data_IF_837791804994
#
_entry.id   IF_837791804994
#
_cell.length_a   1.000
_cell.length_b   1.000
_cell.length_c   1.000
_cell.angle_alpha   90.00
_cell.angle_beta   90.00
_cell.angle_gamma   90.00
#
_symmetry.space_group_name_H-M   'P 1'
#
loop_
_entity.id
_entity.type
_entity.pdbx_description
1 polymer ?
2 non-polymer ?
3 non-polymer ?
4 non-polymer ?
5 water ?
#
# COMPACT_ATOMS: atom_id res chain seq x y z
N UNK A 14 -13.90 6.98 -14.59
CA UNK A 14 -12.93 6.42 -15.57
C UNK A 14 -11.49 6.77 -15.21
N UNK A 15 -10.55 5.95 -15.70
CA UNK A 15 -9.14 6.18 -15.45
C UNK A 15 -8.73 7.53 -16.00
N UNK A 16 -7.88 8.20 -15.27
CA UNK A 16 -7.31 9.45 -15.68
C UNK A 16 -5.83 9.25 -15.86
N UNK A 17 -5.35 9.42 -17.08
CA UNK A 17 -3.93 9.42 -17.37
C UNK A 17 -3.38 10.78 -17.01
N UNK A 18 -2.31 10.80 -16.23
CA UNK A 18 -1.72 12.06 -15.77
C UNK A 18 -0.23 11.83 -15.85
N UNK A 19 0.39 12.41 -16.86
CA UNK A 19 1.74 12.04 -17.26
C UNK A 19 1.78 10.54 -17.48
N UNK A 20 2.75 9.91 -16.84
CA UNK A 20 2.97 8.49 -16.99
C UNK A 20 2.26 7.65 -15.92
N UNK A 21 1.38 8.29 -15.14
CA UNK A 21 0.64 7.63 -14.06
C UNK A 21 -0.83 7.56 -14.43
N UNK A 22 -1.55 6.73 -13.68
CA UNK A 22 -2.99 6.56 -13.85
C UNK A 22 -3.67 6.72 -12.49
N UNK A 23 -4.77 7.46 -12.46
CA UNK A 23 -5.54 7.69 -11.26
C UNK A 23 -6.97 7.23 -11.48
N UNK A 24 -7.57 6.60 -10.48
CA UNK A 24 -8.94 6.08 -10.59
C UNK A 24 -9.66 6.34 -9.30
N UNK A 25 -10.80 7.02 -9.36
CA UNK A 25 -11.59 7.24 -8.16
C UNK A 25 -12.32 5.95 -7.79
N UNK A 26 -12.20 5.55 -6.53
CA UNK A 26 -12.83 4.35 -6.01
C UNK A 26 -14.03 4.60 -5.12
N UNK A 27 -14.07 5.77 -4.50
CA UNK A 27 -15.14 6.14 -3.58
C UNK A 27 -15.09 7.66 -3.50
N UNK A 28 -16.08 8.30 -2.88
CA UNK A 28 -16.07 9.77 -2.85
C UNK A 28 -14.77 10.47 -2.40
N UNK A 29 -14.09 9.87 -1.44
CA UNK A 29 -12.87 10.43 -0.87
C UNK A 29 -11.66 9.52 -1.07
N UNK A 30 -11.71 8.57 -2.01
CA UNK A 30 -10.63 7.60 -2.19
C UNK A 30 -10.29 7.43 -3.67
N UNK A 31 -8.99 7.52 -3.97
CA UNK A 31 -8.49 7.31 -5.32
C UNK A 31 -7.35 6.31 -5.29
N UNK A 32 -7.20 5.55 -6.37
CA UNK A 32 -6.06 4.67 -6.58
C UNK A 32 -5.05 5.36 -7.48
N UNK A 33 -3.78 5.36 -7.09
CA UNK A 33 -2.68 5.79 -7.94
C UNK A 33 -1.97 4.59 -8.50
N UNK A 34 -1.55 4.70 -9.77
CA UNK A 34 -0.85 3.61 -10.44
C UNK A 34 0.36 4.17 -11.16
N UNK A 35 1.51 3.51 -10.97
CA UNK A 35 2.76 3.87 -11.61
C UNK A 35 3.43 2.62 -12.13
N UNK A 36 4.38 2.81 -13.04
CA UNK A 36 4.97 1.71 -13.81
C UNK A 36 6.47 1.75 -13.78
N UNK A 37 7.10 0.57 -13.71
CA UNK A 37 8.55 0.45 -13.83
C UNK A 37 8.89 -0.72 -14.72
N UNK A 38 9.79 -0.50 -15.68
CA UNK A 38 10.36 -1.62 -16.43
C UNK A 38 11.15 -2.54 -15.52
N UNK A 39 10.82 -3.82 -15.55
CA UNK A 39 11.61 -4.79 -14.85
C UNK A 39 12.11 -5.67 -15.95
N UNK A 40 13.40 -5.46 -16.36
CA UNK A 40 13.91 -6.22 -17.49
C UNK A 40 13.64 -7.72 -17.29
N UNK A 41 13.00 -8.33 -18.28
CA UNK A 41 12.53 -9.71 -18.20
C UNK A 41 11.14 -9.90 -17.62
N UNK A 42 10.51 -8.82 -17.17
CA UNK A 42 9.17 -8.86 -16.58
C UNK A 42 8.19 -7.79 -17.15
N UNK A 43 8.63 -6.96 -18.08
CA UNK A 43 7.78 -5.93 -18.66
C UNK A 43 7.65 -4.72 -17.76
N UNK A 44 6.69 -3.87 -18.12
CA UNK A 44 6.43 -2.63 -17.37
C UNK A 44 5.41 -2.93 -16.30
N UNK A 45 5.85 -3.03 -15.05
CA UNK A 45 5.03 -3.54 -13.96
C UNK A 45 4.27 -2.40 -13.29
N UNK A 46 2.95 -2.55 -13.23
CA UNK A 46 2.10 -1.60 -12.54
C UNK A 46 2.18 -1.82 -11.04
N UNK A 47 2.11 -0.75 -10.27
CA UNK A 47 1.92 -0.81 -8.83
C UNK A 47 0.89 0.22 -8.43
N UNK A 48 -0.04 -0.20 -7.58
CA UNK A 48 -1.11 0.66 -7.09
C UNK A 48 -0.91 1.05 -5.63
N UNK A 49 -1.28 2.29 -5.31
CA UNK A 49 -1.46 2.75 -3.95
C UNK A 49 -2.74 3.56 -3.84
N UNK A 50 -2.91 4.24 -2.71
CA UNK A 50 -4.16 4.97 -2.44
C UNK A 50 -3.91 6.40 -2.02
N UNK A 51 -4.93 7.21 -2.27
CA UNK A 51 -5.01 8.61 -1.85
C UNK A 51 -6.36 8.77 -1.19
N UNK A 52 -6.39 9.32 0.03
CA UNK A 52 -7.63 9.45 0.79
C UNK A 52 -7.77 10.88 1.26
N UNK A 53 -8.92 11.51 0.98
CA UNK A 53 -9.21 12.79 1.58
C UNK A 53 -9.94 12.58 2.90
N UNK A 54 -9.40 13.16 3.97
CA UNK A 54 -10.02 13.13 5.27
C UNK A 54 -10.27 14.57 5.68
N UNK A 55 -11.48 15.06 5.41
CA UNK A 55 -11.79 16.45 5.69
C UNK A 55 -10.90 17.40 4.90
N UNK A 56 -10.15 18.23 5.61
CA UNK A 56 -9.27 19.19 4.98
C UNK A 56 -7.84 18.76 4.72
N UNK A 57 -7.58 17.46 4.74
CA UNK A 57 -6.24 16.97 4.45
C UNK A 57 -6.31 15.69 3.64
N UNK A 58 -5.16 15.35 3.09
CA UNK A 58 -5.00 14.17 2.25
C UNK A 58 -3.99 13.22 2.89
N UNK A 59 -4.28 11.94 2.78
CA UNK A 59 -3.42 10.88 3.32
C UNK A 59 -3.05 9.98 2.15
N UNK A 60 -1.79 9.54 2.08
CA UNK A 60 -1.31 8.69 1.00
C UNK A 60 -0.88 7.34 1.54
N UNK A 61 -1.24 6.28 0.81
CA UNK A 61 -0.76 4.94 1.08
C UNK A 61 0.10 4.51 -0.11
N UNK A 62 1.38 4.29 0.19
CA UNK A 62 2.44 3.90 -0.74
C UNK A 62 2.91 5.02 -1.65
N UNK A 63 4.22 5.05 -1.88
CA UNK A 63 4.75 5.90 -2.92
C UNK A 63 4.52 5.25 -4.29
N UNK A 64 4.94 5.96 -5.34
CA UNK A 64 5.16 5.32 -6.63
C UNK A 64 6.55 4.66 -6.65
N UNK A 65 6.92 4.07 -7.77
CA UNK A 65 8.22 3.43 -7.85
C UNK A 65 9.39 4.40 -7.68
N UNK A 66 9.25 5.63 -8.15
CA UNK A 66 10.36 6.56 -8.17
C UNK A 66 9.98 7.89 -7.51
N UNK A 67 11.02 8.65 -7.18
CA UNK A 67 10.82 10.00 -6.66
C UNK A 67 10.08 10.87 -7.68
N UNK A 68 10.48 10.82 -8.94
CA UNK A 68 9.81 11.66 -9.94
C UNK A 68 8.32 11.30 -10.07
N UNK A 69 8.01 10.01 -10.08
CA UNK A 69 6.61 9.59 -10.15
C UNK A 69 5.84 10.01 -8.91
N UNK A 70 6.49 9.94 -7.75
CA UNK A 70 5.84 10.32 -6.50
C UNK A 70 5.57 11.82 -6.46
N UNK A 71 6.50 12.63 -6.96
CA UNK A 71 6.23 14.05 -7.12
C UNK A 71 5.04 14.29 -8.04
N UNK A 72 4.86 13.45 -9.06
CA UNK A 72 3.69 13.55 -9.92
C UNK A 72 2.39 13.21 -9.19
N UNK A 73 2.42 12.23 -8.29
CA UNK A 73 1.25 11.99 -7.44
C UNK A 73 0.91 13.26 -6.67
N UNK A 74 1.91 13.91 -6.09
CA UNK A 74 1.66 15.13 -5.33
C UNK A 74 1.11 16.25 -6.22
N UNK A 75 1.57 16.31 -7.45
CA UNK A 75 1.06 17.29 -8.44
C UNK A 75 -0.40 17.00 -8.77
N UNK A 76 -0.74 15.73 -8.98
CA UNK A 76 -2.13 15.36 -9.22
C UNK A 76 -2.99 15.76 -8.02
N UNK A 77 -2.52 15.50 -6.81
CA UNK A 77 -3.27 15.86 -5.62
C UNK A 77 -3.51 17.37 -5.58
N UNK A 78 -2.47 18.15 -5.87
CA UNK A 78 -2.60 19.61 -5.88
C UNK A 78 -3.68 20.05 -6.86
N UNK A 79 -3.67 19.47 -8.06
CA UNK A 79 -4.63 19.82 -9.13
C UNK A 79 -6.05 19.37 -8.85
N UNK A 80 -6.20 18.15 -8.35
CA UNK A 80 -7.51 17.51 -8.26
C UNK A 80 -8.17 17.61 -6.90
N UNK A 81 -7.39 17.83 -5.85
CA UNK A 81 -7.92 17.95 -4.48
C UNK A 81 -7.58 19.29 -3.87
N UNK A 82 -6.32 19.72 -4.00
CA UNK A 82 -5.89 21.04 -3.54
C UNK A 82 -6.04 21.19 -2.03
N UNK A 83 -5.57 20.19 -1.30
CA UNK A 83 -5.48 20.23 0.14
C UNK A 83 -4.13 19.64 0.53
N UNK A 84 -3.60 20.01 1.70
CA UNK A 84 -2.29 19.50 2.10
C UNK A 84 -2.28 18.00 2.36
N UNK A 85 -1.15 17.38 2.05
CA UNK A 85 -0.93 15.97 2.34
C UNK A 85 -0.35 15.88 3.75
N UNK A 86 -1.15 15.37 4.69
CA UNK A 86 -0.74 15.33 6.09
C UNK A 86 0.27 14.24 6.40
N UNK A 87 0.17 13.10 5.73
CA UNK A 87 1.05 11.98 6.02
C UNK A 87 0.95 10.98 4.90
N UNK A 88 1.95 10.10 4.88
CA UNK A 88 1.96 8.93 4.04
C UNK A 88 2.39 7.73 4.85
N UNK A 89 1.79 6.59 4.55
CA UNK A 89 2.19 5.31 5.14
C UNK A 89 2.56 4.38 4.00
N UNK A 90 3.65 3.64 4.15
CA UNK A 90 4.14 2.74 3.12
C UNK A 90 4.13 1.32 3.66
N UNK A 91 3.85 0.36 2.78
CA UNK A 91 3.42 -0.95 3.25
C UNK A 91 4.45 -2.06 3.27
N UNK A 92 5.64 -1.84 2.71
CA UNK A 92 6.83 -2.66 2.97
C UNK A 92 8.01 -2.05 2.22
N UNK A 93 9.19 -2.58 2.48
CA UNK A 93 10.44 -2.04 1.95
C UNK A 93 10.83 -2.65 0.60
N UNK A 94 9.94 -2.53 -0.38
CA UNK A 94 10.28 -2.75 -1.79
C UNK A 94 10.03 -1.45 -2.55
N UNK A 95 10.65 -1.34 -3.72
CA UNK A 95 10.68 -0.07 -4.47
C UNK A 95 9.30 0.42 -4.87
N UNK A 96 8.38 -0.49 -5.19
CA UNK A 96 7.07 -0.06 -5.61
C UNK A 96 6.32 0.69 -4.51
N UNK A 97 6.64 0.40 -3.25
CA UNK A 97 5.94 0.98 -2.11
C UNK A 97 6.71 2.11 -1.45
N UNK A 98 8.04 2.08 -1.53
CA UNK A 98 8.90 3.03 -0.80
C UNK A 98 9.90 3.75 -1.68
N UNK A 99 9.86 3.52 -2.99
CA UNK A 99 10.86 4.12 -3.86
C UNK A 99 10.84 5.63 -3.93
N UNK A 100 9.73 6.24 -3.58
CA UNK A 100 9.57 7.67 -3.67
C UNK A 100 9.65 8.42 -2.36
N UNK A 101 10.22 7.80 -1.34
CA UNK A 101 10.27 8.41 -0.02
C UNK A 101 10.91 9.80 -0.04
N UNK A 102 12.01 9.96 -0.78
CA UNK A 102 12.67 11.27 -0.81
C UNK A 102 11.74 12.35 -1.33
N UNK A 103 10.89 12.05 -2.31
CA UNK A 103 9.95 13.05 -2.82
C UNK A 103 8.95 13.47 -1.75
N UNK A 104 8.50 12.52 -0.94
CA UNK A 104 7.62 12.88 0.17
C UNK A 104 8.32 13.78 1.17
N UNK A 105 9.56 13.44 1.49
CA UNK A 105 10.31 14.26 2.43
C UNK A 105 10.61 15.65 1.89
N UNK A 106 10.93 15.75 0.61
CA UNK A 106 11.18 17.04 -0.01
C UNK A 106 9.92 17.91 0.03
N UNK A 107 8.74 17.28 0.00
CA UNK A 107 7.49 17.99 0.06
C UNK A 107 7.04 18.32 1.46
N UNK A 108 7.78 17.90 2.48
CA UNK A 108 7.44 18.17 3.88
C UNK A 108 6.36 17.27 4.45
N UNK A 109 6.17 16.10 3.89
CA UNK A 109 5.12 15.18 4.34
C UNK A 109 5.68 14.22 5.37
N UNK A 110 4.95 14.05 6.48
CA UNK A 110 5.33 13.09 7.52
C UNK A 110 5.14 11.67 7.03
N UNK A 111 6.15 10.82 7.21
CA UNK A 111 6.10 9.47 6.66
C UNK A 111 6.22 8.41 7.74
N UNK A 112 5.51 7.30 7.49
CA UNK A 112 5.36 6.21 8.44
C UNK A 112 5.54 4.87 7.74
N UNK A 113 6.15 3.93 8.43
CA UNK A 113 6.29 2.57 7.94
C UNK A 113 6.40 1.65 9.15
N UNK A 114 6.10 0.38 8.95
CA UNK A 114 6.43 -0.64 9.96
C UNK A 114 7.90 -0.43 10.40
N UNK A 115 8.15 -0.48 11.71
CA UNK A 115 9.52 -0.43 12.21
C UNK A 115 10.42 -1.38 11.44
N UNK A 116 9.95 -2.58 11.14
CA UNK A 116 10.77 -3.55 10.41
C UNK A 116 11.08 -3.06 8.99
N UNK A 117 10.11 -2.43 8.33
CA UNK A 117 10.38 -1.84 7.02
C UNK A 117 11.47 -0.77 7.08
N UNK A 118 11.43 0.07 8.12
CA UNK A 118 12.46 1.09 8.27
C UNK A 118 13.82 0.46 8.54
N UNK A 119 13.85 -0.61 9.32
CA UNK A 119 15.10 -1.33 9.56
C UNK A 119 15.68 -1.90 8.26
N UNK A 120 14.82 -2.49 7.45
CA UNK A 120 15.21 -3.14 6.21
C UNK A 120 15.49 -2.16 5.08
N UNK A 121 15.01 -0.93 5.20
CA UNK A 121 15.05 -0.02 4.06
C UNK A 121 16.44 0.14 3.45
N UNK A 122 17.46 0.48 4.26
CA UNK A 122 18.77 0.70 3.63
C UNK A 122 19.26 -0.50 2.82
N UNK A 123 19.16 -1.72 3.36
CA UNK A 123 19.65 -2.91 2.62
C UNK A 123 18.81 -3.21 1.39
N UNK A 124 17.56 -2.77 1.37
CA UNK A 124 16.71 -2.92 0.20
C UNK A 124 16.90 -1.79 -0.80
N UNK A 125 17.77 -0.81 -0.51
CA UNK A 125 17.98 0.30 -1.41
C UNK A 125 16.96 1.42 -1.27
N UNK A 126 16.22 1.41 -0.16
CA UNK A 126 15.18 2.40 0.13
C UNK A 126 15.67 3.42 1.16
N UNK A 127 15.05 4.58 1.15
CA UNK A 127 15.14 5.56 2.22
C UNK A 127 14.06 5.22 3.26
N UNK A 128 14.44 5.20 4.53
CA UNK A 128 13.46 4.90 5.59
C UNK A 128 12.44 6.02 5.72
N UNK A 129 11.25 5.65 6.19
CA UNK A 129 10.29 6.65 6.64
C UNK A 129 10.81 7.33 7.91
N UNK A 130 10.21 8.47 8.22
CA UNK A 130 10.59 9.25 9.40
C UNK A 130 10.15 8.61 10.71
N UNK A 131 9.05 7.87 10.68
CA UNK A 131 8.41 7.34 11.87
C UNK A 131 8.16 5.87 11.70
N UNK A 132 8.26 5.13 12.81
CA UNK A 132 8.06 3.71 12.82
C UNK A 132 6.78 3.31 13.54
N UNK A 133 6.00 2.49 12.85
CA UNK A 133 4.82 1.87 13.41
C UNK A 133 5.21 0.60 14.14
N UNK A 134 4.61 0.37 15.31
CA UNK A 134 4.75 -0.92 15.96
C UNK A 134 3.36 -1.51 16.16
N UNK A 135 3.31 -2.82 16.42
CA UNK A 135 2.07 -3.57 16.36
C UNK A 135 1.89 -4.41 17.59
N UNK A 136 0.64 -4.49 18.05
CA UNK A 136 0.27 -5.41 19.11
C UNK A 136 0.37 -6.85 18.63
N UNK A 137 0.41 -7.79 19.58
CA UNK A 137 0.47 -9.22 19.25
C UNK A 137 -0.63 -9.68 18.28
N UNK A 138 -1.82 -9.08 18.41
CA UNK A 138 -2.93 -9.39 17.50
C UNK A 138 -2.87 -8.74 16.11
N UNK A 139 -1.86 -7.91 15.87
CA UNK A 139 -1.65 -7.35 14.56
C UNK A 139 -2.07 -5.90 14.40
N UNK A 140 -2.94 -5.38 15.26
CA UNK A 140 -3.35 -3.98 15.11
C UNK A 140 -2.20 -3.05 15.48
N UNK A 141 -2.07 -1.96 14.74
CA UNK A 141 -1.06 -0.98 15.06
C UNK A 141 -1.27 -0.45 16.47
N UNK A 142 -0.16 -0.18 17.14
CA UNK A 142 -0.19 0.49 18.42
C UNK A 142 -0.56 1.95 18.14
N UNK A 143 -1.72 2.41 18.66
CA UNK A 143 -2.23 3.69 18.21
C UNK A 143 -1.31 4.90 18.40
N UNK A 144 -0.50 4.89 19.45
CA UNK A 144 0.40 6.00 19.67
C UNK A 144 1.43 6.17 18.56
N UNK A 145 1.71 5.09 17.82
CA UNK A 145 2.67 5.15 16.74
C UNK A 145 2.09 5.61 15.42
N UNK A 146 0.76 5.72 15.36
CA UNK A 146 0.04 6.14 14.16
C UNK A 146 -0.84 7.35 14.48
N UNK A 147 -0.24 8.43 14.99
CA UNK A 147 -1.05 9.58 15.35
C UNK A 147 -1.66 10.24 14.11
N UNK A 148 -2.88 10.74 14.28
CA UNK A 148 -3.56 11.51 13.23
C UNK A 148 -3.79 10.73 11.95
N UNK A 149 -3.93 9.42 12.07
CA UNK A 149 -4.18 8.57 10.89
C UNK A 149 -5.64 8.65 10.42
N UNK A 150 -6.53 9.30 11.16
CA UNK A 150 -7.92 9.48 10.73
C UNK A 150 -8.55 8.13 10.41
N UNK A 151 -9.10 7.98 9.20
CA UNK A 151 -9.78 6.73 8.87
C UNK A 151 -8.87 5.56 8.54
N UNK A 152 -7.56 5.78 8.47
CA UNK A 152 -6.66 4.68 8.12
C UNK A 152 -6.43 3.77 9.30
N UNK A 153 -6.80 2.50 9.13
CA UNK A 153 -6.69 1.46 10.17
C UNK A 153 -5.60 0.49 9.73
N UNK A 154 -4.47 0.51 10.41
CA UNK A 154 -3.30 -0.24 9.97
C UNK A 154 -3.19 -1.57 10.71
N UNK A 155 -2.94 -2.63 9.96
CA UNK A 155 -2.93 -3.98 10.48
C UNK A 155 -1.76 -4.74 9.91
N UNK A 156 -1.01 -5.41 10.78
CA UNK A 156 0.05 -6.32 10.39
C UNK A 156 -0.51 -7.72 10.42
N UNK A 157 -0.65 -8.37 9.24
CA UNK A 157 -1.36 -9.65 9.18
C UNK A 157 -0.50 -10.86 9.45
N UNK A 158 0.81 -10.64 9.65
CA UNK A 158 1.79 -11.71 9.69
C UNK A 158 2.63 -11.70 8.43
N UNK A 159 3.73 -12.44 8.46
CA UNK A 159 4.64 -12.47 7.32
C UNK A 159 4.00 -13.20 6.14
N UNK A 160 4.23 -12.70 4.93
CA UNK A 160 3.62 -13.30 3.76
C UNK A 160 4.39 -12.96 2.51
N UNK A 161 3.95 -11.94 1.81
CA UNK A 161 4.69 -11.42 0.68
C UNK A 161 6.10 -11.03 1.12
N UNK A 162 6.18 -10.37 2.27
CA UNK A 162 7.44 -10.11 2.95
C UNK A 162 7.21 -10.26 4.44
N UNK A 163 8.29 -10.24 5.21
CA UNK A 163 8.20 -10.28 6.66
C UNK A 163 7.53 -9.04 7.24
N UNK A 164 7.68 -7.91 6.54
CA UNK A 164 7.28 -6.60 7.05
C UNK A 164 5.97 -6.07 6.49
N UNK A 165 5.32 -6.82 5.60
CA UNK A 165 4.13 -6.31 4.93
C UNK A 165 3.04 -5.89 5.89
N UNK A 166 2.46 -4.71 5.64
CA UNK A 166 1.31 -4.24 6.41
C UNK A 166 0.17 -3.90 5.46
N UNK A 167 -1.01 -3.74 6.05
CA UNK A 167 -2.26 -3.56 5.31
C UNK A 167 -3.03 -2.43 5.94
N UNK A 168 -3.98 -1.87 5.20
CA UNK A 168 -4.67 -0.66 5.64
C UNK A 168 -6.13 -0.70 5.25
N UNK A 169 -7.02 -0.57 6.22
CA UNK A 169 -8.44 -0.38 5.94
C UNK A 169 -8.81 1.08 6.00
N UNK A 170 -9.85 1.47 5.26
CA UNK A 170 -10.30 2.86 5.27
C UNK A 170 -11.65 2.91 5.95
N UNK A 171 -11.65 3.33 7.21
CA UNK A 171 -12.89 3.41 7.99
C UNK A 171 -13.87 4.35 7.28
N UNK A 172 -15.15 3.99 7.32
CA UNK A 172 -16.20 4.75 6.65
C UNK A 172 -16.37 4.44 5.16
N UNK A 173 -15.62 3.46 4.67
CA UNK A 173 -15.72 3.00 3.29
C UNK A 173 -15.79 1.49 3.32
N UNK A 174 -15.99 0.91 2.16
CA UNK A 174 -15.95 -0.54 2.04
C UNK A 174 -14.61 -1.04 1.53
N UNK A 175 -13.54 -0.24 1.68
CA UNK A 175 -12.27 -0.52 1.03
C UNK A 175 -11.23 -0.96 2.05
N UNK A 176 -10.50 -2.01 1.71
CA UNK A 176 -9.27 -2.38 2.41
C UNK A 176 -8.17 -2.65 1.40
N UNK A 177 -6.96 -2.27 1.79
CA UNK A 177 -5.77 -2.34 0.92
C UNK A 177 -4.84 -3.42 1.43
N UNK A 178 -4.64 -4.44 0.60
CA UNK A 178 -3.77 -5.54 0.91
C UNK A 178 -2.33 -5.36 0.46
N UNK A 179 -2.02 -4.30 -0.28
CA UNK A 179 -0.67 -4.14 -0.81
C UNK A 179 -0.27 -5.31 -1.66
N UNK A 180 0.97 -5.74 -1.54
CA UNK A 180 1.45 -6.82 -2.39
C UNK A 180 1.15 -8.19 -1.83
N UNK A 181 0.50 -8.26 -0.67
CA UNK A 181 0.10 -9.53 -0.08
C UNK A 181 -0.99 -10.22 -0.90
N UNK A 182 -1.92 -9.44 -1.45
CA UNK A 182 -3.13 -9.98 -2.07
C UNK A 182 -3.08 -9.78 -3.58
N UNK A 183 -3.47 -10.82 -4.32
CA UNK A 183 -3.67 -10.77 -5.78
C UNK A 183 -5.13 -11.02 -6.10
N UNK A 184 -5.56 -10.65 -7.31
CA UNK A 184 -6.99 -10.75 -7.61
C UNK A 184 -7.43 -12.18 -7.83
N UNK A 185 -8.73 -12.35 -7.91
CA UNK A 185 -9.34 -13.66 -7.94
C UNK A 185 -9.08 -14.44 -9.20
N UNK A 186 -8.55 -13.81 -10.25
CA UNK A 186 -8.19 -14.49 -11.50
C UNK A 186 -6.69 -14.65 -11.67
N UNK A 187 -5.90 -14.28 -10.67
CA UNK A 187 -4.43 -14.36 -10.78
C UNK A 187 -3.95 -15.80 -10.87
N UNK A 188 -2.92 -16.03 -11.68
CA UNK A 188 -2.30 -17.35 -11.80
C UNK A 188 -1.18 -17.59 -10.80
N UNK A 189 -0.61 -16.55 -10.21
CA UNK A 189 0.45 -16.72 -9.23
C UNK A 189 0.39 -15.61 -8.20
N UNK A 190 1.19 -15.75 -7.16
CA UNK A 190 1.31 -14.74 -6.10
C UNK A 190 2.31 -13.61 -6.40
N UNK A 191 2.99 -13.70 -7.54
CA UNK A 191 3.91 -12.66 -7.97
C UNK A 191 5.28 -12.86 -7.36
N UNK A 192 5.89 -11.78 -6.88
CA UNK A 192 7.28 -11.81 -6.44
C UNK A 192 7.37 -12.38 -5.04
N UNK A 193 7.81 -13.64 -4.98
CA UNK A 193 7.99 -14.37 -3.72
C UNK A 193 9.44 -14.39 -3.23
N UNK A 194 10.29 -13.55 -3.81
CA UNK A 194 11.71 -13.53 -3.45
C UNK A 194 12.00 -13.34 -1.99
N UNK A 195 11.19 -12.52 -1.32
CA UNK A 195 11.35 -12.23 0.10
C UNK A 195 10.20 -12.79 0.93
N UNK A 196 9.45 -13.75 0.38
CA UNK A 196 8.23 -14.23 1.00
C UNK A 196 8.49 -15.22 2.12
N UNK A 197 7.52 -15.30 3.04
CA UNK A 197 7.44 -16.33 4.06
C UNK A 197 6.40 -17.33 3.57
N UNK A 198 6.89 -18.40 2.93
CA UNK A 198 6.01 -19.35 2.24
C UNK A 198 5.16 -20.17 3.21
N UNK A 199 5.68 -20.42 4.41
CA UNK A 199 4.95 -21.20 5.40
C UNK A 199 3.75 -20.45 5.94
N UNK A 200 3.90 -19.14 6.15
CA UNK A 200 2.88 -18.35 6.84
C UNK A 200 1.98 -17.53 5.91
N UNK A 201 2.29 -17.52 4.61
CA UNK A 201 1.58 -16.66 3.67
C UNK A 201 0.07 -16.87 3.72
N UNK A 202 -0.40 -18.11 3.65
CA UNK A 202 -1.84 -18.34 3.59
C UNK A 202 -2.54 -17.78 4.82
N UNK A 203 -1.98 -18.07 6.00
CA UNK A 203 -2.57 -17.57 7.23
C UNK A 203 -2.56 -16.04 7.29
N UNK A 204 -1.50 -15.42 6.78
CA UNK A 204 -1.42 -13.97 6.78
C UNK A 204 -2.49 -13.37 5.86
N UNK A 205 -2.67 -13.95 4.68
CA UNK A 205 -3.72 -13.49 3.79
C UNK A 205 -5.09 -13.59 4.46
N UNK A 206 -5.36 -14.73 5.10
CA UNK A 206 -6.64 -14.92 5.80
C UNK A 206 -6.79 -13.95 6.97
N UNK A 207 -5.70 -13.65 7.67
CA UNK A 207 -5.76 -12.70 8.78
C UNK A 207 -6.12 -11.29 8.31
N UNK A 208 -5.60 -10.90 7.15
CA UNK A 208 -5.99 -9.63 6.53
C UNK A 208 -7.50 -9.59 6.33
N UNK A 209 -8.05 -10.65 5.74
CA UNK A 209 -9.50 -10.69 5.52
C UNK A 209 -10.28 -10.59 6.82
N UNK A 210 -9.81 -11.30 7.83
CA UNK A 210 -10.51 -11.33 9.12
C UNK A 210 -10.44 -9.99 9.86
N UNK A 211 -9.38 -9.22 9.62
CA UNK A 211 -9.23 -7.90 10.22
C UNK A 211 -10.20 -6.88 9.68
N UNK A 212 -10.58 -7.03 8.41
CA UNK A 212 -11.45 -6.07 7.72
C UNK A 212 -12.65 -6.83 7.14
N UNK A 213 -13.48 -7.42 8.01
CA UNK A 213 -14.54 -8.31 7.51
C UNK A 213 -15.59 -7.62 6.66
N UNK A 214 -15.80 -6.32 6.86
CA UNK A 214 -16.83 -5.59 6.11
C UNK A 214 -16.33 -4.98 4.81
N UNK A 215 -15.04 -5.13 4.51
CA UNK A 215 -14.51 -4.58 3.27
C UNK A 215 -14.94 -5.43 2.10
N UNK A 216 -15.69 -4.83 1.19
CA UNK A 216 -16.15 -5.52 -0.01
C UNK A 216 -15.34 -5.20 -1.24
N UNK A 217 -14.54 -4.11 -1.20
CA UNK A 217 -13.61 -3.77 -2.25
C UNK A 217 -12.21 -3.92 -1.71
N UNK A 218 -11.47 -4.85 -2.30
CA UNK A 218 -10.09 -5.12 -1.95
C UNK A 218 -9.20 -4.50 -3.00
N UNK A 219 -8.34 -3.60 -2.56
CA UNK A 219 -7.37 -2.91 -3.40
C UNK A 219 -6.01 -3.56 -3.13
N UNK A 220 -5.20 -3.69 -4.17
CA UNK A 220 -3.98 -4.49 -4.19
C UNK A 220 -2.92 -3.79 -4.99
N UNK A 221 -1.66 -4.14 -4.79
CA UNK A 221 -0.60 -3.46 -5.54
C UNK A 221 -0.57 -3.85 -7.00
N UNK A 222 -0.80 -5.13 -7.30
CA UNK A 222 -0.48 -5.66 -8.63
C UNK A 222 -1.68 -6.31 -9.30
N UNK A 223 -2.88 -5.91 -8.88
CA UNK A 223 -4.11 -6.22 -9.57
C UNK A 223 -5.07 -5.06 -9.41
N UNK A 224 -6.06 -4.94 -10.31
CA UNK A 224 -7.13 -3.97 -10.16
C UNK A 224 -8.02 -4.33 -8.98
N UNK A 225 -8.79 -3.37 -8.46
CA UNK A 225 -9.64 -3.69 -7.31
C UNK A 225 -10.57 -4.84 -7.58
N UNK A 226 -10.82 -5.65 -6.57
CA UNK A 226 -11.64 -6.85 -6.73
C UNK A 226 -12.52 -7.04 -5.50
N UNK A 227 -13.37 -8.04 -5.59
CA UNK A 227 -14.14 -8.47 -4.43
C UNK A 227 -13.26 -9.25 -3.46
N UNK A 228 -13.88 -9.71 -2.38
CA UNK A 228 -13.19 -10.51 -1.39
C UNK A 228 -12.72 -11.85 -1.91
N UNK A 229 -13.17 -12.25 -3.10
CA UNK A 229 -12.60 -13.43 -3.74
C UNK A 229 -11.10 -13.30 -3.98
N UNK A 230 -10.59 -12.08 -4.06
CA UNK A 230 -9.15 -11.89 -4.12
C UNK A 230 -8.46 -12.51 -2.90
N UNK A 231 -9.05 -12.32 -1.73
CA UNK A 231 -8.47 -12.82 -0.49
C UNK A 231 -8.55 -14.35 -0.45
N UNK A 232 -9.73 -14.90 -0.72
CA UNK A 232 -9.86 -16.34 -0.68
C UNK A 232 -8.98 -17.02 -1.72
N UNK A 233 -8.91 -16.46 -2.93
CA UNK A 233 -8.09 -17.06 -3.99
C UNK A 233 -6.61 -16.95 -3.66
N UNK A 234 -6.18 -15.79 -3.15
CA UNK A 234 -4.81 -15.63 -2.73
C UNK A 234 -4.43 -16.67 -1.68
N UNK A 235 -5.27 -16.81 -0.66
CA UNK A 235 -4.99 -17.74 0.41
C UNK A 235 -4.95 -19.18 -0.11
N UNK A 236 -5.86 -19.53 -1.01
CA UNK A 236 -5.91 -20.87 -1.54
C UNK A 236 -4.66 -21.17 -2.37
N UNK A 237 -4.18 -20.19 -3.14
CA UNK A 237 -2.91 -20.36 -3.85
C UNK A 237 -1.76 -20.50 -2.88
N UNK A 238 -1.77 -19.70 -1.83
CA UNK A 238 -0.72 -19.74 -0.82
C UNK A 238 -0.72 -21.06 -0.04
N UNK A 239 -1.87 -21.72 0.08
CA UNK A 239 -1.93 -23.06 0.68
C UNK A 239 -0.94 -24.01 -0.02
N UNK A 240 -0.74 -23.84 -1.33
CA UNK A 240 0.13 -24.71 -2.13
C UNK A 240 1.63 -24.48 -1.93
N UNK A 241 1.98 -23.37 -1.28
CA UNK A 241 3.38 -23.09 -0.92
C UNK A 241 3.86 -23.94 0.25
N UNK A 242 2.94 -24.51 1.02
CA UNK A 242 3.25 -25.25 2.23
C UNK A 242 3.42 -26.74 1.95
X LIG B 1 7.07 -6.32 -2.49
X LIG C 1 4.82 -5.06 -5.10
X LIG D 1 10.76 -5.91 -6.71
X LIG D 1 9.66 -5.48 -7.47
X LIG D 1 8.45 -6.21 -6.90
X LIG D 1 7.10 -6.21 -8.06
X LIG D 1 8.06 -5.58 -5.56
X LIG D 1 6.65 -6.37 -4.74
X LIG E 1 -13.37 -14.20 3.15
X LIG E 1 -14.30 -13.18 3.48
X LIG E 1 -12.04 -13.54 2.88
X LIG E 1 -11.41 -13.14 4.11
X LIG F 1 11.55 -5.97 2.29
X LIG F 1 10.17 -5.63 2.30
X LIG F 1 11.76 -7.46 2.46
X LIG F 1 13.08 -7.68 2.96
X LIG G 1 3.45 2.05 21.48
X LIG G 1 4.63 2.84 21.38
X LIG G 1 3.72 0.77 22.26
X LIG G 1 4.01 1.10 23.61
X LIG H 1 14.48 13.71 -5.25
X LIG H 1 15.46 13.60 -4.24
X LIG H 1 13.15 13.99 -4.54
X LIG H 1 12.12 14.17 -5.51
X LIG I 1 -13.12 -0.84 6.53
X LIG I 1 -12.21 -1.45 5.60
X LIG I 1 -12.62 -0.91 7.97
X LIG I 1 -11.50 -0.05 8.24
#
# INVERSE_FOLDING_TARGET
GEIRPTIGQQMETGDQRFGDLVFRQLAPNVWQHTSYLDMPGFGAVASNGLIVRDGGRVLVVDTAWTDDQTAQILNWIKQEINLPVALAVVTHAHQDKMGGMDALHAAGIATYANALSNQLAPQEGMVAAQHSLTFAANGWVEPATAPNFGPLKVFYPGPGHTSDNITVGIDGTDIAFGGCLIKDSKAKSLGNLGDADTEHYAASARAFGAAFPKASMIVMSHSAPDSRAAITHTARMADKLR
ZN ZN
ZN ZN
9DC OAE CAD CAC SAF CAB SAA
EDO C1 O1 C2 O2
EDO C1 O1 C2 O2
EDO C1 O1 C2 O2
EDO C1 O1 C2 O2
EDO C1 O1 C2 O2
#
